data_IF_517374397585
#
_entry.id   IF_517374397585
#
_cell.length_a   1.000
_cell.length_b   1.000
_cell.length_c   1.000
_cell.angle_alpha   90.00
_cell.angle_beta   90.00
_cell.angle_gamma   90.00
#
_symmetry.space_group_name_H-M   'P 1'
#
loop_
_entity.id
_entity.type
_entity.pdbx_description
1 polymer ?
#
# COMPACT_ATOMS: atom_id res chain seq x y z
N UNK A 1 -4.48 -0.63 11.25
CA UNK A 1 -4.17 -2.40 10.50
C UNK A 1 -3.93 -2.39 9.21
N UNK A 2 -2.31 -1.90 8.66
CA UNK A 2 -2.31 -2.34 7.29
C UNK A 2 -1.72 -3.34 6.61
N UNK A 3 -1.25 -4.14 7.70
CA UNK A 3 -0.35 -5.66 7.33
C UNK A 3 -1.49 -6.72 7.08
N UNK A 4 -2.52 -6.73 7.51
CA UNK A 4 -3.83 -7.77 6.38
C UNK A 4 -3.95 -7.18 5.09
N UNK A 5 -3.90 -6.13 4.68
CA UNK A 5 -3.95 -5.85 3.51
C UNK A 5 -3.15 -6.11 2.25
N UNK A 6 -1.91 -5.84 2.45
CA UNK A 6 -0.94 -5.94 1.64
C UNK A 6 -0.99 -7.49 1.64
N UNK A 7 -1.14 -8.11 2.42
CA UNK A 7 -1.35 -9.97 2.43
C UNK A 7 -2.32 -10.55 1.44
N UNK A 8 -3.19 -9.49 1.16
CA UNK A 8 -4.50 -10.42 0.56
C UNK A 8 -3.99 -10.26 -1.20
N UNK A 9 -3.45 -9.57 -1.82
CA UNK A 9 -2.27 -9.03 -2.98
C UNK A 9 -2.32 -11.03 -3.32
N UNK A 10 -3.13 -11.30 -5.29
CA UNK A 10 -2.05 -12.57 -5.74
C UNK A 10 -0.87 -12.16 -6.23
N UNK A 11 -0.08 -11.32 -5.48
CA UNK A 11 1.23 -10.79 -6.56
C UNK A 11 2.02 -10.16 -5.39
N UNK A 12 3.17 -10.51 -5.14
CA UNK A 12 4.20 -10.04 -4.22
C UNK A 12 4.50 -8.85 -4.10
N UNK A 13 4.66 -8.02 -3.23
CA UNK A 13 5.07 -6.63 -3.11
C UNK A 13 6.25 -6.77 -2.95
N UNK A 14 7.06 -5.93 -3.32
CA UNK A 14 8.84 -5.91 -3.36
C UNK A 14 9.22 -4.69 -2.63
N UNK A 15 7.95 -3.63 -3.36
CA UNK A 15 8.51 -2.31 -2.62
C UNK A 15 7.34 -1.65 -2.31
N UNK A 16 7.57 -0.76 -1.37
CA UNK A 16 6.59 -0.14 -0.51
C UNK A 16 7.46 1.52 -0.37
N UNK A 17 6.83 2.88 -0.03
CA UNK A 17 6.68 4.39 -0.18
C UNK A 17 5.52 4.57 0.62
N UNK A 18 5.77 5.57 1.30
CA UNK A 18 4.64 6.35 2.25
C UNK A 18 4.77 7.61 1.36
N UNK A 19 3.50 8.04 1.31
CA UNK A 19 3.16 9.78 1.21
C UNK A 19 3.84 10.25 1.89
N UNK A 20 4.28 11.53 1.12
CA UNK A 20 4.88 12.67 2.35
C UNK A 20 4.10 13.03 3.82
N UNK A 21 2.48 13.30 3.90
CA UNK A 21 1.67 13.57 4.07
C UNK A 21 1.42 12.18 5.13
N UNK A 22 1.95 10.92 5.14
CA UNK A 22 1.48 10.05 5.87
C UNK A 22 0.37 9.45 5.44
N UNK A 23 -0.44 10.21 4.52
CA UNK A 23 -2.30 9.58 4.55
C UNK A 23 -2.28 8.78 3.08
N UNK A 24 -1.22 8.14 2.43
CA UNK A 24 -1.43 7.60 1.50
C UNK A 24 -0.16 6.52 1.32
N UNK A 25 -0.03 5.79 0.86
CA UNK A 25 0.82 4.50 0.60
C UNK A 25 1.13 4.02 -0.87
N UNK A 26 1.84 3.72 -1.52
CA UNK A 26 2.48 3.56 -2.65
C UNK A 26 3.21 2.24 -2.86
N UNK A 27 2.65 1.00 -3.59
CA UNK A 27 3.35 0.08 -3.53
C UNK A 27 3.38 -0.74 -4.95
N UNK A 28 4.17 -1.49 -5.08
CA UNK A 28 3.98 -2.65 -6.55
C UNK A 28 3.43 -3.67 -6.25
N UNK A 29 2.40 -3.76 -7.39
CA UNK A 29 1.88 -4.86 -7.68
C UNK A 29 1.96 -5.74 -8.77
N UNK A 30 2.52 -6.40 -9.15
CA UNK A 30 3.56 -7.00 -10.72
C UNK A 30 4.03 -5.91 -11.72
N UNK A 31 3.01 -5.77 -12.83
CA UNK A 31 4.09 -4.50 -13.12
C UNK A 31 3.07 -2.75 -13.02
N UNK A 32 2.34 -2.80 -11.83
CA UNK A 32 1.78 -1.88 -11.59
C UNK A 32 2.12 -1.51 -10.46
N UNK A 33 2.06 -0.06 -9.93
CA UNK A 33 2.31 0.90 -9.30
C UNK A 33 0.47 1.38 -8.55
N UNK A 34 0.61 1.22 -7.30
CA UNK A 34 -0.36 1.48 -6.77
C UNK A 34 -0.46 2.20 -5.63
N UNK A 35 -1.13 3.42 -5.75
CA UNK A 35 -1.73 4.09 -4.72
C UNK A 35 -2.88 3.98 -3.83
N UNK A 36 -2.62 3.88 -2.27
CA UNK A 36 -3.41 3.91 -1.64
C UNK A 36 -3.80 4.60 -0.62
N UNK A 37 -4.88 5.35 -0.49
CA UNK A 37 -5.18 5.84 0.49
C UNK A 37 -5.47 5.39 1.97
N UNK A 38 -4.69 5.74 3.26
CA UNK A 38 -5.15 5.31 4.51
C UNK A 38 -6.67 6.22 4.70
N UNK A 39 -7.39 5.51 5.01
CA UNK A 39 -8.43 5.71 5.52
C UNK A 39 -7.68 5.91 7.14
N UNK A 40 -8.36 7.00 8.27
CA UNK A 40 -7.42 7.37 9.79
C UNK A 40 -8.64 6.67 9.87
N UNK A 41 -8.33 5.42 10.98
CA UNK A 41 -9.09 4.86 11.30
C UNK A 41 -9.13 5.27 12.78
N UNK A 42 -10.64 6.09 12.61
CA UNK A 42 -11.21 6.69 14.28
C UNK A 42 -11.28 5.79 15.32
#
# INVERSE_FOLDING_TARGET
MLRSTLAQQGTPVYSVAWGPDSEKVLYTAGKQLIIKPLQPNA
#
